data_IF_577515871955
#
_entry.id   IF_577515871955
#
_cell.length_a   1.000
_cell.length_b   1.000
_cell.length_c   1.000
_cell.angle_alpha   90.00
_cell.angle_beta   90.00
_cell.angle_gamma   90.00
#
_symmetry.space_group_name_H-M   'P 1'
#
loop_
_entity.id
_entity.type
_entity.pdbx_description
1 polymer ?
#
# COMPACT_ATOMS: atom_id res chain seq x y z
N UNK A 1 3.47 29.47 22.15
CA UNK A 1 3.78 29.83 20.75
C UNK A 1 4.47 28.71 19.58
N UNK A 2 6.22 28.27 20.12
CA UNK A 2 6.49 27.74 19.28
C UNK A 2 5.85 26.18 19.03
N UNK A 3 4.95 25.93 20.18
CA UNK A 3 4.17 24.48 19.84
C UNK A 3 3.00 24.36 18.48
N UNK A 4 2.73 25.41 18.55
CA UNK A 4 1.93 25.85 17.06
C UNK A 4 2.35 25.52 16.06
N UNK A 5 3.51 25.79 15.59
CA UNK A 5 4.25 25.93 14.47
C UNK A 5 4.44 24.28 14.33
N UNK A 6 4.61 23.58 15.22
CA UNK A 6 5.48 21.99 15.01
C UNK A 6 3.68 21.46 14.62
N UNK A 7 2.74 21.54 15.32
CA UNK A 7 1.76 21.01 15.03
C UNK A 7 1.20 21.52 13.78
N UNK A 8 1.47 22.62 13.09
CA UNK A 8 0.92 22.66 11.69
C UNK A 8 2.33 21.71 10.65
N UNK A 9 3.64 21.73 11.25
CA UNK A 9 3.83 20.70 10.36
C UNK A 9 3.60 19.51 10.54
N UNK A 10 3.32 19.22 11.29
CA UNK A 10 2.66 17.61 11.27
C UNK A 10 1.57 17.68 10.71
N UNK A 11 0.40 18.19 10.60
CA UNK A 11 -0.42 18.18 9.68
C UNK A 11 0.03 18.33 8.28
N UNK A 12 0.92 18.78 7.70
CA UNK A 12 1.30 19.15 6.63
C UNK A 12 1.75 17.38 5.77
N UNK A 13 2.76 17.06 6.70
CA UNK A 13 3.15 15.70 6.61
C UNK A 13 2.18 14.38 6.87
N UNK A 14 1.13 14.67 7.63
CA UNK A 14 0.38 13.31 7.58
C UNK A 14 -0.16 13.73 5.48
N UNK A 15 -0.06 14.95 5.42
CA UNK A 15 -1.02 14.32 3.65
C UNK A 15 -0.38 13.79 3.10
N UNK A 16 -0.81 12.38 2.60
CA UNK A 16 0.22 12.01 1.61
C UNK A 16 -0.78 11.33 0.72
N UNK A 17 -0.24 11.13 -0.82
CA UNK A 17 -1.08 10.91 -1.95
C UNK A 17 -1.24 9.02 -2.75
N UNK A 18 -0.12 8.74 -1.60
CA UNK A 18 -0.08 7.11 -2.28
C UNK A 18 -1.42 6.14 -1.66
N UNK A 19 -1.84 5.60 -2.56
CA UNK A 19 -2.49 4.73 -2.43
C UNK A 19 -2.03 3.23 -1.34
N UNK A 20 -1.06 3.08 -1.32
CA UNK A 20 -0.94 1.97 -0.28
C UNK A 20 -0.51 2.53 0.90
N UNK A 21 -0.25 1.67 1.77
CA UNK A 21 0.24 1.40 3.18
C UNK A 21 1.64 1.55 3.28
N UNK A 22 2.17 0.00 2.37
CA UNK A 22 3.68 0.21 2.64
C UNK A 22 3.95 -1.15 1.17
N UNK A 23 4.85 -1.43 1.11
CA UNK A 23 5.55 -2.16 -0.48
C UNK A 23 6.22 -2.84 0.18
N UNK A 24 6.08 -4.21 -0.35
CA UNK A 24 7.22 -5.34 -0.09
C UNK A 24 7.29 -6.35 -1.34
N UNK A 25 8.71 -6.25 -1.62
CA UNK A 25 8.76 -6.75 -2.72
C UNK A 25 8.36 -5.97 -4.42
N UNK A 26 7.90 -6.71 -5.07
CA UNK A 26 6.96 -6.09 -6.31
C UNK A 26 6.03 -5.86 -6.01
N UNK A 27 4.91 -5.97 -4.73
CA UNK A 27 3.89 -5.40 -4.37
C UNK A 27 3.27 -4.37 -3.75
N UNK A 28 2.73 -3.82 -3.66
CA UNK A 28 2.26 -2.98 -2.70
C UNK A 28 1.18 -2.81 -2.15
N UNK A 29 1.17 -2.52 -0.56
CA UNK A 29 -0.58 -3.31 0.40
C UNK A 29 -0.91 -2.21 1.13
N UNK A 30 -1.73 -2.53 1.69
CA UNK A 30 -2.77 -2.04 2.14
C UNK A 30 -3.24 -2.58 3.63
N UNK A 31 -2.77 -1.99 4.92
CA UNK A 31 -3.51 -2.92 6.04
C UNK A 31 -4.94 -2.58 5.68
N UNK A 32 -5.75 -3.91 6.10
CA UNK A 32 -7.19 -3.84 6.22
C UNK A 32 -7.31 -5.02 7.54
N UNK A 33 -6.29 -4.89 8.28
CA UNK A 33 -6.87 -5.36 9.87
C UNK A 33 -5.38 -4.92 10.59
N UNK A 34 -5.55 -3.94 11.39
CA UNK A 34 -3.98 -3.89 12.21
C UNK A 34 -4.07 -4.14 13.78
N UNK A 35 -5.31 -5.12 13.84
CA UNK A 35 -5.09 -6.01 15.41
C UNK A 35 -5.14 -7.14 14.46
N UNK A 36 -4.86 -8.35 15.76
CA UNK A 36 -4.89 -9.73 14.98
C UNK A 36 -6.26 -10.45 14.78
N UNK A 37 -6.44 -11.06 13.90
CA UNK A 37 -5.52 -11.40 12.65
C UNK A 37 -5.23 -10.47 11.75
N UNK A 38 -3.77 -10.03 11.76
CA UNK A 38 -3.41 -9.09 10.79
C UNK A 38 -3.84 -9.27 9.21
N UNK A 39 -4.26 -8.64 8.66
CA UNK A 39 -4.61 -8.72 7.46
C UNK A 39 -3.93 -7.94 5.90
N UNK A 40 -3.80 -7.71 5.31
CA UNK A 40 -3.69 -6.89 3.98
C UNK A 40 -4.06 -7.43 3.04
N UNK A 41 -3.91 -6.14 2.00
CA UNK A 41 -4.23 -6.19 0.52
C UNK A 41 -3.52 -5.78 -0.33
N UNK A 42 -3.24 -6.35 -1.66
CA UNK A 42 -2.61 -6.05 -2.65
C UNK A 42 -3.70 -4.46 -3.55
N UNK A 43 -2.52 -3.35 -3.13
CA UNK A 43 -3.30 -2.69 -3.30
C UNK A 43 -2.66 -1.84 -4.90
N UNK A 44 -3.61 -0.96 -5.31
CA UNK A 44 -2.78 -0.27 -6.79
C UNK A 44 -1.45 0.82 -6.42
N UNK A 45 -0.74 0.94 -7.02
CA UNK A 45 0.49 2.06 -7.01
C UNK A 45 0.55 3.00 -6.56
N UNK A 46 -0.44 4.09 -7.32
CA UNK A 46 -0.46 5.11 -7.51
C UNK A 46 -1.76 5.98 -7.99
N UNK A 47 -2.75 6.98 -7.52
CA UNK A 47 -3.85 7.31 -8.16
C UNK A 47 -3.52 8.20 -9.22
N UNK A 48 -2.07 7.85 -9.82
CA UNK A 48 -1.82 9.09 -11.04
C UNK A 48 -1.66 8.51 -11.89
N UNK A 49 -1.43 7.62 -11.66
CA UNK A 49 -0.76 6.24 -12.43
C UNK A 49 -1.99 5.60 -13.48
N UNK A 50 -2.32 5.32 -14.82
CA UNK A 50 -2.59 4.74 -15.52
C UNK A 50 -2.61 3.44 -15.57
N UNK A 51 -0.99 3.03 -15.45
CA UNK A 51 -0.84 1.46 -15.46
C UNK A 51 -0.04 1.35 -13.96
N UNK A 52 -0.55 0.52 -13.02
CA UNK A 52 -0.23 0.07 -12.20
C UNK A 52 0.63 -1.35 -12.74
N UNK A 53 2.16 -1.70 -11.22
CA UNK A 53 2.80 -2.70 -11.75
C UNK A 53 2.76 -2.91 -13.84
N UNK A 54 3.97 -1.92 -14.20
CA UNK A 54 4.06 -1.51 -15.32
C UNK A 54 4.50 -2.12 -15.16
N UNK A 55 5.00 -3.58 -16.64
CA UNK A 55 6.05 -4.70 -17.13
C UNK A 55 5.77 -5.52 -16.18
N UNK A 56 4.94 -5.95 -15.50
CA UNK A 56 4.34 -7.13 -14.87
C UNK A 56 3.82 -8.03 -15.32
N UNK A 57 4.35 -9.51 -15.69
CA UNK A 57 4.09 -10.27 -16.76
C UNK A 57 3.26 -11.01 -15.98
N UNK A 58 3.74 -11.83 -14.96
CA UNK A 58 2.86 -12.93 -13.86
C UNK A 58 3.00 -12.29 -12.64
N UNK A 59 1.43 -12.20 -11.61
CA UNK A 59 1.89 -11.42 -10.27
C UNK A 59 1.66 -12.54 -9.69
N UNK A 60 2.82 -13.00 -8.54
CA UNK A 60 3.35 -13.97 -7.85
C UNK A 60 3.18 -13.19 -6.33
N UNK A 61 1.92 -13.43 -6.02
CA UNK A 61 1.41 -12.67 -4.63
C UNK A 61 1.93 -13.82 -3.61
N UNK A 62 2.43 -12.95 -2.11
CA UNK A 62 2.53 -13.89 -1.35
C UNK A 62 1.74 -14.28 -0.30
N UNK A 63 1.68 -15.22 0.11
CA UNK A 63 0.63 -15.23 0.91
C UNK A 63 0.65 -14.45 2.22
N UNK A 64 2.07 -14.05 2.94
CA UNK A 64 1.94 -13.46 4.07
C UNK A 64 2.99 -12.11 3.73
N UNK A 65 3.31 -11.56 3.93
CA UNK A 65 4.16 -10.42 4.09
C UNK A 65 4.52 -9.51 5.51
N UNK A 66 5.96 -9.40 5.81
CA UNK A 66 6.13 -8.76 7.03
C UNK A 66 6.13 -6.87 6.74
N UNK A 67 5.91 -5.91 7.59
CA UNK A 67 6.03 -5.15 7.72
C UNK A 67 6.15 -4.26 9.24
N UNK A 68 6.93 -3.68 9.13
CA UNK A 68 7.51 -3.48 10.92
C UNK A 68 7.10 -4.20 11.97
N UNK A 69 8.18 -5.52 11.37
CA UNK A 69 7.85 -6.12 12.73
C UNK A 69 6.44 -7.48 12.83
N UNK A 70 5.61 -6.55 12.23
CA UNK A 70 4.43 -7.75 12.12
C UNK A 70 3.94 -8.60 10.85
N UNK A 71 3.59 -9.87 10.85
CA UNK A 71 3.27 -10.35 9.45
C UNK A 71 1.75 -10.14 9.69
N UNK A 72 1.60 -9.78 8.07
CA UNK A 72 -0.22 -9.59 7.77
C UNK A 72 -0.23 -10.67 6.99
N UNK A 73 -1.59 -11.20 6.64
CA UNK A 73 -2.06 -12.65 6.18
C UNK A 73 -2.52 -11.80 4.71
N UNK A 74 -1.80 -11.51 3.20
CA UNK A 74 -2.57 -11.18 2.29
C UNK A 74 -4.32 -11.97 1.72
N UNK A 75 -4.63 -11.58 2.01
CA UNK A 75 -6.49 -12.33 2.21
C UNK A 75 -7.25 -11.40 0.96
N UNK A 76 -6.74 -10.13 -0.08
CA UNK A 76 -7.37 -9.87 -1.05
C UNK A 76 -6.79 -9.50 -1.72
N UNK A 77 -7.39 -8.37 -3.16
CA UNK A 77 -6.70 -7.71 -3.84
C UNK A 77 -7.33 -6.50 -3.69
N UNK A 78 -6.86 -5.49 -3.31
CA UNK A 78 -7.66 -3.75 -3.50
C UNK A 78 -8.19 -3.81 -5.00
N UNK A 79 -9.25 -2.77 -5.06
CA UNK A 79 -10.03 -2.28 -5.89
C UNK A 79 -9.15 -1.54 -7.10
N UNK A 80 -9.33 -2.29 -8.37
CA UNK A 80 -8.63 -1.40 -9.65
C UNK A 80 -6.22 -1.69 -9.05
N UNK A 81 -6.82 -2.70 -8.29
CA UNK A 81 -4.80 -2.77 -8.01
C UNK A 81 -3.84 -3.30 -9.17
N UNK A 82 -4.35 -4.17 -9.93
CA UNK A 82 -3.99 -4.34 -11.44
C UNK A 82 -4.45 -3.14 -12.14
N UNK A 83 -5.30 -2.65 -12.31
CA UNK A 83 -5.96 -1.58 -13.51
C UNK A 83 -4.47 -1.13 -14.59
N UNK A 84 -5.28 -1.56 -15.17
CA UNK A 84 -4.21 -0.81 -16.52
C UNK A 84 -2.40 -1.76 -16.94
N UNK A 85 -3.34 -3.03 -16.27
CA UNK A 85 -1.64 -4.03 -16.57
C UNK A 85 -1.81 -4.73 -17.27
N UNK A 86 -1.45 -3.97 -18.72
CA UNK A 86 -1.96 -5.08 -20.13
C UNK A 86 -0.98 -6.32 -20.36
N UNK A 87 0.18 -6.33 -19.30
CA UNK A 87 1.41 -7.37 -20.15
C UNK A 87 0.85 -8.60 -19.16
N UNK A 88 -0.14 -8.28 -18.30
CA UNK A 88 -0.07 -9.82 -16.94
C UNK A 88 -0.96 -10.50 -17.26
#
# INVERSE_FOLDING_TARGET
MKRIFYLLILLIVAINTYAYDFQSGDFYYNITSSSAPYTAEVAFQNYNSTSNYSGLTTANIPKNVTYNGITYSVTSIGEDAFRGCSSL
#
